data_IF_511264734116
#
_entry.id   IF_511264734116
#
_cell.length_a   1.000
_cell.length_b   1.000
_cell.length_c   1.000
_cell.angle_alpha   90.00
_cell.angle_beta   90.00
_cell.angle_gamma   90.00
#
_symmetry.space_group_name_H-M   'P 1'
#
loop_
_entity.id
_entity.type
_entity.pdbx_description
1 polymer ?
#
# COMPACT_ATOMS: atom_id res chain seq x y z
N UNK A 1 -13.56 -6.47 7.41
CA UNK A 1 -12.15 -5.09 6.84
C UNK A 1 -11.45 -5.59 5.57
N UNK A 2 -11.41 -4.61 4.44
CA UNK A 2 -11.02 -5.19 3.82
C UNK A 2 -9.80 -4.45 3.61
N UNK A 3 -8.96 -5.23 3.24
CA UNK A 3 -7.38 -4.94 2.96
C UNK A 3 -6.50 -5.06 1.73
N UNK A 4 -6.10 -4.07 0.84
CA UNK A 4 -4.95 -3.97 -0.27
C UNK A 4 -4.42 -5.58 -0.25
N UNK A 5 -4.20 -5.42 -1.69
CA UNK A 5 -3.42 -7.17 -1.84
C UNK A 5 -2.25 -6.12 -2.46
N UNK A 6 -0.95 -6.41 -2.44
CA UNK A 6 0.55 -6.19 -3.02
C UNK A 6 0.47 -7.22 -4.10
N UNK A 7 0.70 -6.37 -5.68
CA UNK A 7 0.80 -6.62 -6.80
C UNK A 7 2.14 -7.15 -7.39
N UNK A 8 3.14 -6.03 -6.58
CA UNK A 8 4.83 -5.88 -7.49
C UNK A 8 5.45 -5.41 -5.83
N UNK A 9 6.59 -6.02 -5.70
CA UNK A 9 7.44 -5.26 -5.03
C UNK A 9 8.99 -5.35 -5.88
N UNK A 10 9.79 -4.15 -5.35
CA UNK A 10 10.99 -3.83 -6.13
C UNK A 10 11.58 -2.96 -5.18
N UNK A 11 12.55 -3.64 -4.22
CA UNK A 11 13.18 -3.10 -3.67
C UNK A 11 12.48 -2.87 -2.37
N UNK A 12 12.04 -1.41 -1.73
CA UNK A 12 11.28 -0.77 -0.73
C UNK A 12 10.43 -0.52 -1.52
N UNK A 13 10.42 -0.02 -2.83
CA UNK A 13 8.82 -0.09 -3.55
C UNK A 13 7.64 -0.79 -3.39
N UNK A 14 6.82 -0.47 -3.07
CA UNK A 14 5.49 -1.70 -2.73
C UNK A 14 4.61 -1.22 -3.89
N UNK A 15 3.55 -2.05 -5.06
CA UNK A 15 2.60 -1.57 -6.00
C UNK A 15 1.59 -2.75 -4.89
N UNK A 16 0.53 -2.14 -4.57
CA UNK A 16 -0.87 -2.88 -4.04
C UNK A 16 -2.01 -2.19 -4.65
N UNK A 17 -2.67 -3.05 -5.08
CA UNK A 17 -4.53 -2.84 -5.24
C UNK A 17 -5.32 -3.14 -4.41
N UNK A 18 -6.93 -1.85 -4.65
CA UNK A 18 -8.07 -2.29 -3.88
C UNK A 18 -7.99 -2.56 -2.37
N UNK A 19 -6.59 -1.17 -2.10
CA UNK A 19 -6.06 -0.62 -1.11
C UNK A 19 -7.71 0.13 -0.16
N UNK A 20 -8.28 0.25 0.45
CA UNK A 20 -9.61 0.80 0.96
C UNK A 20 -9.59 2.14 1.47
N UNK A 21 -10.19 3.17 0.72
CA UNK A 21 -9.70 4.15 1.52
C UNK A 21 -8.41 4.79 1.39
N UNK A 22 -7.28 4.50 0.90
CA UNK A 22 -6.26 5.41 0.50
C UNK A 22 -6.09 6.11 0.16
N UNK A 23 -5.50 7.24 0.76
CA UNK A 23 -4.81 9.12 0.68
C UNK A 23 -3.40 8.98 0.64
N UNK A 24 -3.27 9.80 -0.34
CA UNK A 24 -0.95 10.63 -0.30
C UNK A 24 -1.20 10.83 1.23
N UNK A 25 0.24 10.44 1.26
CA UNK A 25 0.88 10.76 2.81
C UNK A 25 0.15 9.61 3.81
N UNK A 26 -0.69 8.77 3.71
CA UNK A 26 -1.31 7.73 4.98
C UNK A 26 -0.05 7.04 5.02
N UNK A 27 0.41 7.02 6.89
CA UNK A 27 1.11 5.83 6.90
C UNK A 27 0.31 4.43 7.10
N UNK A 28 1.03 3.80 6.21
CA UNK A 28 -0.10 1.75 6.48
C UNK A 28 1.01 0.98 6.84
N UNK A 29 0.09 -0.29 6.65
CA UNK A 29 1.33 -1.00 7.37
C UNK A 29 0.90 -2.25 6.17
N UNK A 30 2.46 -3.08 5.64
CA UNK A 30 2.56 -3.43 4.91
C UNK A 30 3.03 -5.11 5.35
N UNK A 31 2.57 -6.36 4.52
CA UNK A 31 2.65 -7.36 4.65
C UNK A 31 2.23 -7.90 6.10
N UNK A 32 2.85 -9.69 6.41
CA UNK A 32 2.49 -10.40 7.34
C UNK A 32 3.22 -9.50 8.63
N UNK A 33 4.65 -9.15 8.40
CA UNK A 33 5.17 -8.39 9.50
C UNK A 33 4.69 -6.94 10.23
N UNK A 34 3.59 -6.58 9.19
CA UNK A 34 3.17 -4.85 9.40
C UNK A 34 4.22 -3.66 9.41
N UNK A 35 5.60 -3.78 8.52
CA UNK A 35 6.29 -2.93 7.96
C UNK A 35 5.14 -1.66 8.17
N UNK A 36 5.98 -0.35 8.48
CA UNK A 36 5.38 0.74 7.98
C UNK A 36 5.86 1.58 7.27
N UNK A 37 4.90 1.67 5.76
CA UNK A 37 4.84 2.16 4.87
C UNK A 37 4.39 3.81 5.08
N UNK A 38 4.15 4.14 3.44
CA UNK A 38 3.63 5.54 3.51
C UNK A 38 3.36 5.53 1.76
N UNK A 39 1.76 5.91 1.93
CA UNK A 39 1.37 5.89 0.56
C UNK A 39 2.14 7.66 -0.63
N UNK A 40 2.87 7.08 -1.20
CA UNK A 40 3.71 8.30 -1.95
C UNK A 40 3.25 8.47 -3.31
N UNK A 41 2.49 7.54 -3.81
CA UNK A 41 1.32 7.79 -5.32
C UNK A 41 0.09 7.03 -5.48
N UNK A 42 -1.04 7.67 -5.60
CA UNK A 42 -2.10 6.94 -5.92
C UNK A 42 -2.16 7.18 -7.60
N UNK A 43 -2.80 5.79 -7.86
CA UNK A 43 -3.21 5.92 -9.49
C UNK A 43 -4.70 5.50 -9.08
N UNK A 44 -5.53 5.99 -9.92
CA UNK A 44 -7.11 5.87 -9.93
C UNK A 44 -7.02 4.38 -10.63
N UNK A 45 -8.51 3.93 -10.95
CA UNK A 45 -8.52 3.12 -12.04
C UNK A 45 -8.21 3.93 -13.29
#
# INVERSE_FOLDING_TARGET
>A
MSTGKIIRVAGPLVEAEGVPGAKMFDVVRVGHERLIGEIIELRGE
#
